data_IF_576003675235
#
_entry.id   IF_576003675235
#
_cell.length_a   1.000
_cell.length_b   1.000
_cell.length_c   1.000
_cell.angle_alpha   90.00
_cell.angle_beta   90.00
_cell.angle_gamma   90.00
#
_symmetry.space_group_name_H-M   'P 1'
#
loop_
_entity.id
_entity.type
_entity.pdbx_description
1 polymer ?
#
# COMPACT_ATOMS: atom_id res chain seq x y z
N UNK A 1 -9.45 -11.11 -8.58
CA UNK A 1 -8.87 -10.18 -7.40
C UNK A 1 -8.30 -8.86 -7.85
N UNK A 2 -8.19 -7.65 -7.29
CA UNK A 2 -8.08 -6.65 -7.84
C UNK A 2 -6.65 -5.78 -6.92
N UNK A 3 -5.97 -5.47 -8.00
CA UNK A 3 -4.53 -4.84 -8.19
C UNK A 3 -5.06 -3.29 -7.49
N UNK A 4 -5.16 -3.20 -6.56
CA UNK A 4 -4.86 -1.32 -6.28
C UNK A 4 -3.38 -0.44 -6.11
N UNK A 5 -3.28 0.31 -6.72
CA UNK A 5 -2.01 1.32 -6.15
C UNK A 5 -2.84 2.62 -5.45
N UNK A 6 -1.76 3.14 -4.53
CA UNK A 6 -2.04 4.10 -3.36
C UNK A 6 -0.52 4.53 -3.57
N UNK A 7 -0.43 6.10 -3.65
CA UNK A 7 0.77 6.90 -3.63
C UNK A 7 0.09 7.77 -2.17
N UNK A 8 1.30 8.69 -1.75
CA UNK A 8 1.10 8.75 -0.82
C UNK A 8 0.49 8.17 0.60
N UNK A 9 0.65 6.92 0.32
CA UNK A 9 -0.28 5.80 1.29
C UNK A 9 0.50 5.98 3.12
N UNK A 10 1.35 6.59 3.23
CA UNK A 10 1.20 6.44 4.50
C UNK A 10 0.99 7.17 5.65
N UNK A 11 0.06 8.28 4.75
CA UNK A 11 -0.57 9.10 6.07
C UNK A 11 -1.68 9.55 5.02
N UNK A 12 -2.56 10.79 5.93
CA UNK A 12 -3.55 11.25 5.68
C UNK A 12 -4.81 10.51 4.67
N UNK A 13 -5.16 11.25 3.77
CA UNK A 13 -6.29 10.27 2.70
C UNK A 13 -5.85 8.93 2.12
N UNK A 14 -4.58 8.89 2.07
CA UNK A 14 -3.88 8.06 1.70
C UNK A 14 -4.20 6.34 2.31
N UNK A 15 -3.85 6.94 3.57
CA UNK A 15 -3.51 5.69 4.84
C UNK A 15 -5.19 5.71 4.76
N UNK A 16 -6.41 6.68 4.16
CA UNK A 16 -7.90 6.48 4.90
C UNK A 16 -8.13 5.38 3.68
N UNK A 17 -8.04 5.68 2.64
CA UNK A 17 -8.35 4.61 1.51
C UNK A 17 -7.54 3.32 1.80
N UNK A 18 -6.37 3.26 1.76
CA UNK A 18 -5.89 1.98 2.53
C UNK A 18 -6.53 1.23 3.50
N UNK A 19 -6.76 1.82 4.73
CA UNK A 19 -7.73 0.93 5.57
C UNK A 19 -9.40 0.34 5.17
N UNK A 20 -9.49 1.34 4.22
CA UNK A 20 -10.90 1.32 4.01
C UNK A 20 -11.09 0.09 2.74
N UNK A 21 -10.20 0.43 1.40
CA UNK A 21 -10.02 -1.43 0.84
C UNK A 21 -9.72 -2.31 1.58
N UNK A 22 -8.58 -2.42 2.83
CA UNK A 22 -7.93 -3.14 3.19
C UNK A 22 -9.29 -3.87 4.24
N UNK A 23 -10.43 -3.67 3.97
CA UNK A 23 -11.79 -4.20 5.09
C UNK A 23 -13.17 -5.21 3.67
N UNK A 24 -12.63 -5.14 2.59
CA UNK A 24 -12.88 -5.61 1.62
C UNK A 24 -12.30 -6.85 1.32
N UNK A 25 -13.12 -7.43 0.76
CA UNK A 25 -12.49 -9.26 0.70
C UNK A 25 -11.80 -9.03 -1.29
N UNK A 26 -10.75 -9.87 -1.25
CA UNK A 26 -10.14 -10.23 -2.24
C UNK A 26 -9.20 -8.87 -3.10
N UNK A 27 -8.82 -8.17 -2.25
CA UNK A 27 -7.77 -6.78 -3.06
C UNK A 27 -6.58 -7.40 -2.41
N UNK A 28 -5.32 -6.89 -3.51
CA UNK A 28 -4.12 -7.12 -3.46
C UNK A 28 -3.72 -4.99 -3.65
N UNK A 29 -3.22 -4.26 -2.38
CA UNK A 29 -3.36 -3.28 -2.05
C UNK A 29 -1.84 -2.99 -2.27
N UNK A 30 -0.93 -1.67 -2.82
CA UNK A 30 -0.27 -1.64 -3.27
C UNK A 30 0.17 -0.49 -2.31
N UNK A 31 0.80 -0.37 -1.15
CA UNK A 31 0.71 0.72 -0.31
C UNK A 31 2.03 1.41 -0.97
N UNK A 32 2.30 2.82 -1.53
CA UNK A 32 3.16 3.51 -1.78
C UNK A 32 3.84 4.97 -1.64
N UNK A 33 4.84 5.15 -0.74
CA UNK A 33 5.28 6.52 -0.13
C UNK A 33 6.65 6.20 0.59
N UNK A 34 7.53 7.31 0.44
CA UNK A 34 8.67 7.73 0.84
C UNK A 34 9.02 7.30 2.29
N UNK A 35 8.00 7.01 3.50
CA UNK A 35 8.18 6.52 4.83
C UNK A 35 8.06 5.09 4.66
N UNK A 36 8.89 4.29 4.72
CA UNK A 36 8.75 3.04 4.99
C UNK A 36 8.23 2.32 6.59
N UNK A 37 8.77 2.99 7.46
CA UNK A 37 8.20 3.06 8.56
C UNK A 37 6.85 2.86 8.86
N UNK A 38 6.43 3.98 8.68
CA UNK A 38 4.80 4.09 8.56
C UNK A 38 3.85 3.34 7.54
N UNK A 39 4.75 2.93 6.23
CA UNK A 39 4.12 2.18 5.57
C UNK A 39 4.08 0.44 5.87
N UNK A 40 5.35 0.31 6.94
CA UNK A 40 5.20 -0.98 7.92
C UNK A 40 3.99 -0.73 8.45
N UNK A 41 4.09 0.06 9.54
CA UNK A 41 2.85 -0.02 10.52
C UNK A 41 1.34 -0.18 9.67
N UNK A 42 1.10 0.78 8.78
CA UNK A 42 -0.01 0.65 7.97
C UNK A 42 -0.26 -0.63 7.71
N UNK A 43 0.43 -1.31 7.22
CA UNK A 43 0.09 -2.59 6.20
C UNK A 43 0.11 -3.85 7.14
N UNK A 44 1.04 -3.93 8.74
CA UNK A 44 0.76 -4.45 9.34
C UNK A 44 -0.74 -3.85 10.28
N UNK A 45 -1.28 -3.12 9.97
CA UNK A 45 -2.70 -2.66 10.75
C UNK A 45 -3.72 -3.42 10.26
N UNK A 46 -3.43 -3.35 8.69
CA UNK A 46 -4.69 -3.94 7.82
C UNK A 46 -4.63 -5.23 7.74
N UNK A 47 -3.11 -5.61 7.59
CA UNK A 47 -3.13 -7.29 7.59
C UNK A 47 -3.54 -7.94 8.60
N UNK A 48 -3.26 -7.66 10.24
CA UNK A 48 -4.27 -8.73 10.87
C UNK A 48 -5.46 -8.81 10.97
N UNK A 49 -6.29 -7.55 10.64
CA UNK A 49 -7.67 -7.12 10.47
C UNK A 49 -8.14 -7.50 8.61
N UNK A 50 -7.50 -8.06 8.10
CA UNK A 50 -8.01 -8.21 6.81
C UNK A 50 -9.42 -9.70 6.31
N UNK A 51 -9.92 -10.16 5.90
CA UNK A 51 -10.90 -10.95 5.57
C UNK A 51 -10.44 -11.22 3.93
N UNK A 52 -9.03 -11.54 3.86
CA UNK A 52 -8.51 -11.86 2.62
C UNK A 52 -8.06 -11.06 1.42
N UNK A 53 -7.92 -9.56 1.59
CA UNK A 53 -7.33 -8.80 1.52
C UNK A 53 -5.56 -8.55 1.54
N UNK A 54 -5.03 -8.47 0.90
CA UNK A 54 -3.08 -8.02 1.58
C UNK A 54 -2.56 -6.92 1.43
N UNK A 55 -2.28 -5.62 2.25
CA UNK A 55 -1.57 -4.21 1.70
C UNK A 55 -0.02 -4.59 2.19
N UNK A 56 0.65 -4.29 0.91
CA UNK A 56 1.67 -4.50 0.31
C UNK A 56 2.42 -3.52 0.44
N UNK A 57 3.31 -2.93 1.54
CA UNK A 57 4.50 -1.69 1.47
C UNK A 57 5.47 -1.73 0.64
N UNK A 58 5.29 -0.47 -0.44
CA UNK A 58 6.29 -0.15 -0.96
C UNK A 58 6.93 1.48 -0.97
N UNK A 59 8.16 1.04 -0.66
CA UNK A 59 8.80 2.47 0.09
C UNK A 59 9.34 3.25 -1.80
N UNK A 60 8.93 3.81 -1.88
CA UNK A 60 9.61 4.72 -3.00
C UNK A 60 9.47 6.07 -3.11
N UNK A 61 10.54 6.80 -3.74
CA UNK A 61 10.17 8.42 -3.89
C UNK A 61 9.87 8.65 -5.49
N UNK A 62 8.72 8.75 -5.89
CA UNK A 62 8.05 8.95 -7.36
C UNK A 62 9.21 9.92 -8.07
N UNK A 63 9.44 11.10 -7.28
CA UNK A 63 10.20 11.95 -7.96
C UNK A 63 11.64 11.49 -8.55
N UNK A 64 12.05 10.66 -7.65
CA UNK A 64 13.62 9.72 -8.15
C UNK A 64 13.48 8.15 -8.51
N UNK A 65 11.88 7.64 -8.60
CA UNK A 65 11.89 6.52 -9.17
C UNK A 65 12.71 6.01 -10.47
N UNK A 66 13.20 4.60 -10.41
CA UNK A 66 13.43 3.66 -11.46
C UNK A 66 12.18 3.15 -11.79
N UNK A 67 11.08 3.42 -12.76
CA UNK A 67 9.57 2.76 -13.02
C UNK A 67 10.04 1.28 -13.49
N UNK A 68 10.90 0.94 -14.39
CA UNK A 68 11.26 -0.15 -14.87
C UNK A 68 10.74 -1.29 -13.41
N UNK A 69 11.99 -0.74 -12.58
CA UNK A 69 12.36 -1.51 -11.29
C UNK A 69 11.14 -1.30 -10.54
N UNK A 70 10.42 -0.62 -10.61
CA UNK A 70 9.11 0.22 -9.69
C UNK A 70 8.32 -1.38 -10.14
N UNK A 71 7.91 -1.52 -11.54
CA UNK A 71 6.83 -2.30 -11.94
C UNK A 71 7.21 -3.73 -12.03
N UNK A 72 8.26 -3.79 -11.94
CA UNK A 72 8.35 -5.48 -11.47
C UNK A 72 8.34 -5.75 -9.83
N UNK A 73 8.37 -4.95 -8.80
CA UNK A 73 8.24 -4.97 -7.24
C UNK A 73 6.45 -5.14 -7.38
N UNK A 74 5.38 -4.86 -8.17
CA UNK A 74 4.36 -4.61 -8.39
C UNK A 74 3.62 -5.77 -8.69
#
# INVERSE_FOLDING_TARGET
MYNLLITGASQGIGAAIVKHFAQQSAMTIFALARNECKLNELASFCNRASNGSKVIPVAVDLDQADYELLVRRL
#
